data_IF_272330800668
#
_entry.id   IF_272330800668
#
_cell.length_a   1.000
_cell.length_b   1.000
_cell.length_c   1.000
_cell.angle_alpha   90.00
_cell.angle_beta   90.00
_cell.angle_gamma   90.00
#
_symmetry.space_group_name_H-M   'P 1'
#
loop_
_entity.id
_entity.type
_entity.pdbx_description
1 polymer ?
#
# COMPACT_ATOMS: atom_id res chain seq x y z
N UNK A 1 -23.56 16.68 0.22
CA UNK A 1 -22.31 15.53 1.15
C UNK A 1 -21.26 17.10 1.61
N UNK A 2 -20.90 17.24 2.82
CA UNK A 2 -19.72 17.77 2.99
C UNK A 2 -18.87 18.18 2.28
N UNK A 3 -18.41 19.28 2.05
CA UNK A 3 -17.22 19.83 0.84
C UNK A 3 -15.96 19.67 1.62
N UNK A 4 -16.23 20.11 3.20
CA UNK A 4 -15.06 19.91 4.26
C UNK A 4 -14.75 18.28 4.28
N UNK A 5 -15.95 17.55 4.45
CA UNK A 5 -15.86 15.83 4.59
C UNK A 5 -15.15 15.51 3.54
N UNK A 6 -15.37 15.70 2.25
CA UNK A 6 -14.45 15.49 0.65
C UNK A 6 -13.07 15.87 0.59
N UNK A 7 -12.68 17.43 1.24
CA UNK A 7 -11.63 17.93 0.84
C UNK A 7 -10.80 17.07 1.96
N UNK A 8 -11.41 16.93 2.74
CA UNK A 8 -10.45 15.91 4.19
C UNK A 8 -10.17 14.80 3.63
N UNK A 9 -10.88 13.99 2.72
CA UNK A 9 -11.19 12.63 2.47
C UNK A 9 -10.09 13.02 1.24
N UNK A 10 -9.87 13.61 0.35
CA UNK A 10 -9.17 14.02 -0.56
C UNK A 10 -7.76 14.03 -0.23
N UNK A 11 -7.43 15.01 0.81
CA UNK A 11 -5.58 15.20 1.12
C UNK A 11 -5.70 13.79 2.15
N UNK A 12 -6.19 12.99 2.73
CA UNK A 12 -6.37 11.69 3.05
C UNK A 12 -5.77 10.74 1.96
N UNK A 13 -6.49 10.48 1.23
CA UNK A 13 -5.97 9.74 -0.14
C UNK A 13 -5.08 9.99 -0.39
N UNK A 14 -4.68 11.17 -1.05
CA UNK A 14 -3.33 11.81 -1.36
C UNK A 14 -1.80 11.53 -0.45
N UNK A 15 -2.32 11.92 0.53
CA UNK A 15 -1.10 11.45 1.69
C UNK A 15 -1.00 9.73 1.98
N UNK A 16 -1.98 8.73 1.94
CA UNK A 16 -1.58 7.56 1.84
C UNK A 16 -1.35 6.77 0.27
N UNK A 17 -1.51 7.60 -0.69
CA UNK A 17 -1.15 7.18 -1.94
C UNK A 17 0.55 7.64 -1.96
N UNK A 18 0.50 8.59 -1.17
CA UNK A 18 2.07 9.29 -1.61
C UNK A 18 3.52 8.16 -0.74
N UNK A 19 2.65 8.09 0.69
CA UNK A 19 3.20 6.97 1.83
C UNK A 19 3.42 5.28 0.81
N UNK A 20 2.42 5.33 0.18
CA UNK A 20 2.58 4.25 -0.79
C UNK A 20 3.58 3.97 -1.67
N UNK A 21 3.18 4.73 -2.75
CA UNK A 21 4.17 5.00 -3.67
C UNK A 21 5.53 5.71 -3.44
N UNK A 22 5.73 5.98 -2.27
CA UNK A 22 7.19 6.54 -1.55
C UNK A 22 7.99 5.65 -0.88
N UNK A 23 7.34 4.06 -0.48
CA UNK A 23 7.94 3.39 0.09
C UNK A 23 8.04 2.32 -1.13
N UNK A 24 7.35 2.14 -2.14
CA UNK A 24 7.65 1.36 -3.17
C UNK A 24 8.52 1.80 -4.13
N UNK A 25 8.88 3.40 -4.26
CA UNK A 25 9.93 4.15 -4.90
C UNK A 25 11.71 3.79 -4.04
N UNK A 26 11.25 3.56 -2.70
CA UNK A 26 12.54 3.35 -1.65
C UNK A 26 12.67 1.94 -2.19
N UNK A 27 12.10 0.88 -2.58
CA UNK A 27 12.40 -0.08 -2.03
C UNK A 27 13.34 -0.66 -3.35
N UNK A 28 14.34 -1.55 -3.54
CA UNK A 28 15.16 -2.04 -4.71
C UNK A 28 13.90 -2.88 -5.75
N UNK A 29 13.20 -3.23 -4.88
CA UNK A 29 12.20 -4.09 -5.47
C UNK A 29 10.72 -4.03 -5.44
N UNK A 30 10.65 -2.58 -4.88
CA UNK A 30 9.40 -2.38 -4.46
C UNK A 30 8.04 -2.50 -5.41
N UNK A 31 8.36 -2.59 -6.78
CA UNK A 31 7.35 -2.42 -8.04
C UNK A 31 6.96 -4.20 -7.38
N UNK A 32 7.60 -5.02 -7.65
CA UNK A 32 7.21 -6.58 -7.70
C UNK A 32 6.79 -6.51 -6.00
N UNK A 33 6.75 -6.18 -5.39
CA UNK A 33 6.83 -6.49 -3.98
C UNK A 33 5.52 -5.81 -3.94
N UNK A 34 5.07 -4.89 -4.09
CA UNK A 34 3.68 -4.31 -4.43
C UNK A 34 2.43 -5.11 -5.11
N UNK A 35 3.30 -5.67 -6.15
CA UNK A 35 2.26 -6.66 -6.85
C UNK A 35 1.80 -7.91 -6.30
N UNK A 36 3.00 -7.88 -5.75
CA UNK A 36 2.88 -9.50 -4.47
C UNK A 36 2.23 -9.28 -3.25
N UNK A 37 2.19 -8.09 -2.85
CA UNK A 37 1.20 -7.82 -1.53
C UNK A 37 -0.20 -7.70 -2.09
N UNK A 38 -0.41 -6.87 -3.00
CA UNK A 38 -1.31 -6.77 -3.97
C UNK A 38 -2.44 -7.76 -4.33
N UNK A 39 -1.74 -8.67 -4.68
CA UNK A 39 -2.60 -10.16 -5.17
C UNK A 39 -2.30 -11.25 -3.66
N UNK A 40 -1.50 -10.83 -2.59
CA UNK A 40 -1.70 -11.29 -1.70
C UNK A 40 -3.05 -11.01 -0.80
N UNK A 41 -3.61 -9.53 -0.79
CA UNK A 41 -4.45 -8.84 -0.24
C UNK A 41 -5.46 -9.32 -1.55
N UNK A 42 -5.79 -9.52 -2.63
CA UNK A 42 -6.98 -10.05 -3.20
C UNK A 42 -7.31 -11.70 -2.77
N UNK A 43 -6.20 -12.36 -2.69
CA UNK A 43 -6.12 -13.71 -2.48
C UNK A 43 -6.69 -13.84 -1.33
N UNK A 44 -6.71 -13.02 -0.21
CA UNK A 44 -7.56 -12.98 1.31
C UNK A 44 -6.23 -13.59 2.04
N UNK A 45 -5.11 -13.23 1.57
CA UNK A 45 -4.05 -13.58 2.31
C UNK A 45 -3.85 -12.65 3.59
N UNK A 46 -3.59 -12.95 4.62
CA UNK A 46 -3.38 -12.36 6.24
C UNK A 46 -2.16 -11.24 6.16
N UNK A 47 -2.44 -10.04 6.49
CA UNK A 47 -1.53 -8.89 6.31
C UNK A 47 -0.18 -9.64 6.90
N UNK A 48 -0.39 -9.94 8.09
CA UNK A 48 0.99 -10.60 9.13
C UNK A 48 1.51 -11.68 8.08
N UNK A 49 1.09 -12.39 7.44
CA UNK A 49 1.82 -13.52 6.56
C UNK A 49 2.04 -12.97 5.04
N UNK A 50 1.77 -11.82 4.91
CA UNK A 50 2.17 -11.32 3.76
C UNK A 50 3.70 -11.06 3.20
N UNK A 51 4.44 -10.42 4.43
CA UNK A 51 6.05 -10.17 4.87
C UNK A 51 6.72 -11.31 4.85
N UNK A 52 5.86 -12.79 5.48
CA UNK A 52 6.92 -13.96 4.92
C UNK A 52 7.05 -14.65 3.61
N UNK A 53 5.57 -14.29 2.41
CA UNK A 53 5.34 -14.78 1.30
C UNK A 53 5.60 -13.52 0.39
N UNK A 54 5.88 -12.21 0.55
CA UNK A 54 6.42 -11.14 -0.28
C UNK A 54 8.11 -10.79 0.13
N UNK A 55 8.18 -11.61 1.13
CA UNK A 55 9.94 -10.83 1.66
C UNK A 55 10.10 -9.98 2.13
N UNK A 56 9.18 -9.36 2.59
CA UNK A 56 9.06 -7.76 2.98
C UNK A 56 10.15 -6.98 3.81
N UNK A 57 11.03 -8.30 4.83
CA UNK A 57 11.52 -8.14 5.96
C UNK A 57 13.04 -8.62 5.87
N UNK A 58 13.85 -8.87 4.77
CA UNK A 58 15.05 -9.27 4.48
C UNK A 58 15.47 -8.27 3.60
#
# INVERSE_FOLDING_TARGET
>A
MNKDLYKGALIMAGLVVALVVGSFALSDNGLQKAGCVGRAIASGISVGNIAAVCGLGR
#
